data_IF_237548888587
#
_entry.id   IF_237548888587
#
_cell.length_a   1.000
_cell.length_b   1.000
_cell.length_c   1.000
_cell.angle_alpha   90.00
_cell.angle_beta   90.00
_cell.angle_gamma   90.00
#
_symmetry.space_group_name_H-M   'P 1'
#
loop_
_entity.id
_entity.type
_entity.pdbx_description
1 polymer ?
#
# COMPACT_ATOMS: atom_id res chain seq x y z
N UNK A 1 3.40 18.79 10.31
CA UNK A 1 2.76 18.25 9.90
C UNK A 1 3.59 17.02 8.74
N UNK A 2 4.02 15.86 8.86
CA UNK A 2 4.61 14.90 8.00
C UNK A 2 4.35 15.61 6.34
N UNK A 3 5.51 15.87 5.68
CA UNK A 3 5.65 16.05 4.19
C UNK A 3 5.34 14.46 3.26
N UNK A 4 4.72 13.97 2.48
CA UNK A 4 4.89 12.96 2.23
C UNK A 4 4.86 13.39 0.46
N UNK A 5 5.03 14.69 -0.10
CA UNK A 5 5.39 14.51 -1.55
C UNK A 5 6.61 14.14 -2.18
N UNK A 6 6.66 13.49 -3.20
CA UNK A 6 7.56 12.93 -3.86
C UNK A 6 8.06 11.58 -3.17
N UNK A 7 7.26 11.12 -2.12
CA UNK A 7 7.86 9.88 -1.50
C UNK A 7 6.98 8.85 -1.86
N UNK A 8 7.69 7.68 -2.22
CA UNK A 8 7.39 6.27 -2.64
C UNK A 8 6.22 5.24 -1.70
N UNK A 9 4.98 5.91 -1.54
CA UNK A 9 4.62 4.91 -0.71
C UNK A 9 3.50 3.77 -0.87
N UNK A 10 3.60 2.50 -0.23
CA UNK A 10 2.92 1.45 -0.42
C UNK A 10 2.61 1.06 0.42
N UNK A 11 0.85 1.08 -0.11
CA UNK A 11 -0.16 0.74 0.86
C UNK A 11 -0.14 -1.12 1.10
N UNK A 12 -0.01 -1.59 2.12
CA UNK A 12 -0.50 -3.14 2.04
C UNK A 12 -1.57 -3.42 2.60
N UNK A 13 -2.46 -3.96 1.81
CA UNK A 13 -3.88 -4.29 2.30
C UNK A 13 -4.98 -3.08 1.57
N UNK A 14 -5.64 -4.05 0.73
CA UNK A 14 -6.59 -2.96 0.07
C UNK A 14 -8.02 -2.91 0.56
N UNK A 15 -8.19 -3.59 2.02
CA UNK A 15 -9.47 -3.18 2.21
C UNK A 15 -10.19 -1.85 3.27
N UNK A 16 -11.46 -1.51 4.33
CA UNK A 16 -12.01 -0.19 4.28
C UNK A 16 -10.77 0.40 4.70
N UNK A 17 -9.90 0.23 5.23
CA UNK A 17 -8.45 0.77 5.61
C UNK A 17 -7.78 0.88 4.59
N UNK A 18 -7.45 0.55 3.96
CA UNK A 18 -6.41 0.39 3.36
C UNK A 18 -7.10 2.00 1.92
N UNK A 19 -8.25 1.68 1.76
CA UNK A 19 -8.74 2.43 0.80
C UNK A 19 -8.96 3.92 1.06
N UNK A 20 -9.11 4.22 2.45
CA UNK A 20 -9.04 5.61 3.56
C UNK A 20 -7.52 6.03 3.36
N UNK A 21 -6.48 5.17 3.39
CA UNK A 21 -5.03 5.72 3.29
C UNK A 21 -4.71 6.27 1.70
N UNK A 22 -5.59 5.55 0.39
CA UNK A 22 -5.28 5.69 -0.51
C UNK A 22 -5.91 7.31 -0.66
N UNK A 23 -7.36 7.59 -0.32
CA UNK A 23 -7.88 8.53 -0.36
C UNK A 23 -7.07 9.79 0.52
N UNK A 24 -6.14 9.54 1.25
CA UNK A 24 -5.60 10.37 2.32
C UNK A 24 -4.23 10.90 1.80
N UNK A 25 -3.48 9.94 0.94
CA UNK A 25 -2.22 10.27 -0.24
C UNK A 25 -2.67 10.74 -1.19
N UNK A 26 -3.98 10.33 -2.14
CA UNK A 26 -3.92 10.89 -2.91
C UNK A 26 -4.87 12.97 -2.95
N UNK A 27 -5.65 13.03 -1.67
CA UNK A 27 -6.15 14.45 -1.41
C UNK A 27 -4.43 15.39 -1.08
N UNK A 28 -3.22 15.16 -1.14
CA UNK A 28 -2.36 15.34 -0.43
C UNK A 28 -1.18 15.51 -1.71
N UNK A 29 -1.40 15.15 -2.72
CA UNK A 29 -1.02 14.96 -3.97
C UNK A 29 0.40 13.75 -4.49
N UNK A 30 -0.21 12.91 -3.60
CA UNK A 30 0.83 11.74 -3.44
C UNK A 30 0.09 10.63 -4.14
N UNK A 31 0.60 9.84 -5.17
CA UNK A 31 0.26 8.68 -5.68
C UNK A 31 0.72 7.30 -4.86
N UNK A 32 -0.27 6.90 -3.67
CA UNK A 32 0.28 5.88 -3.56
C UNK A 32 0.27 4.26 -4.63
N UNK A 33 0.71 3.46 -3.96
CA UNK A 33 0.91 1.56 -5.12
C UNK A 33 0.12 0.66 -3.66
N UNK A 34 -0.24 0.08 -4.02
CA UNK A 34 -1.59 -0.96 -3.18
C UNK A 34 -0.69 -2.26 -3.78
N UNK A 35 -0.53 -3.09 -2.13
CA UNK A 35 -0.27 -4.75 -2.63
C UNK A 35 -1.17 -4.96 -1.67
N UNK A 36 -1.63 -6.49 -2.01
CA UNK A 36 -2.30 -7.27 -1.19
C UNK A 36 -2.41 -8.66 -1.60
N UNK A 37 -1.75 -9.63 -0.40
CA UNK A 37 -2.00 -10.97 -0.78
C UNK A 37 -3.48 -11.69 -0.94
N UNK A 38 -4.20 -11.01 -0.95
CA UNK A 38 -5.64 -11.84 -1.75
C UNK A 38 -5.91 -11.21 -3.07
N UNK A 39 -6.08 -12.16 -3.90
CA UNK A 39 -6.41 -12.39 -4.85
C UNK A 39 -7.94 -11.05 -5.65
N UNK A 40 -8.69 -11.12 -4.41
CA UNK A 40 -9.78 -10.34 -4.85
C UNK A 40 -10.13 -9.94 -3.44
N UNK A 41 -9.30 -8.64 -2.50
CA UNK A 41 -9.14 -7.79 -1.84
C UNK A 41 -10.38 -7.06 -2.36
N UNK A 42 -10.94 -6.78 -0.86
CA UNK A 42 -12.53 -6.33 -0.33
C UNK A 42 -12.25 -4.74 -0.79
N UNK A 43 -12.98 -3.68 -1.63
CA UNK A 43 -12.81 -2.27 -2.11
C UNK A 43 -11.92 -2.51 -3.15
N UNK A 44 -11.20 -3.38 -4.22
CA UNK A 44 -10.37 -3.69 -5.26
C UNK A 44 -11.12 -2.41 -6.49
N UNK A 45 -12.34 -2.59 -6.75
CA UNK A 45 -13.37 -1.95 -7.61
C UNK A 45 -13.32 -0.44 -7.05
N UNK A 46 -13.43 -0.42 -5.68
CA UNK A 46 -13.70 1.64 -5.69
C UNK A 46 -12.02 2.01 -5.60
N UNK A 47 -10.78 1.22 -6.26
CA UNK A 47 -9.83 1.76 -6.21
C UNK A 47 -9.33 2.67 -7.54
N UNK A 48 -8.85 3.70 -7.94
CA UNK A 48 -8.59 4.87 -8.82
C UNK A 48 -8.09 3.74 -9.71
N UNK A 49 -7.80 3.90 -11.10
CA UNK A 49 -7.10 3.29 -11.90
C UNK A 49 -5.91 3.88 -12.39
N UNK A 50 -6.22 5.13 -11.67
CA UNK A 50 -4.43 5.94 -11.66
C UNK A 50 -3.88 5.27 -10.37
N UNK A 51 -3.38 4.44 -10.02
CA UNK A 51 -3.00 3.91 -8.27
C UNK A 51 -2.68 2.39 -8.89
N UNK A 52 -1.26 2.11 -8.52
CA UNK A 52 -0.88 1.07 -9.20
C UNK A 52 -1.55 -0.45 -8.14
N UNK A 53 -2.06 -1.03 -8.59
CA UNK A 53 -2.03 -2.45 -7.44
C UNK A 53 -1.31 -3.61 -7.86
N UNK A 54 -1.44 -4.58 -6.86
CA UNK A 54 -0.78 -5.67 -6.91
C UNK A 54 -1.51 -6.65 -6.08
N UNK A 55 -2.12 -8.15 -6.75
CA UNK A 55 -2.96 -8.68 -6.06
C UNK A 55 -2.38 -10.14 -6.01
N UNK A 56 -2.55 -10.56 -4.78
CA UNK A 56 -2.25 -12.26 -4.85
C UNK A 56 -1.10 -12.84 -4.32
N UNK A 57 -0.19 -11.39 -4.19
CA UNK A 57 1.09 -11.72 -3.60
C UNK A 57 1.44 -10.47 -2.84
N UNK A 58 2.88 -10.54 -2.74
CA UNK A 58 3.31 -9.25 -1.74
C UNK A 58 4.50 -8.71 -3.05
N UNK A 59 4.82 -7.71 -3.99
CA UNK A 59 5.97 -7.23 -4.65
C UNK A 59 7.12 -6.97 -3.89
N UNK A 60 8.05 -7.53 -3.67
CA UNK A 60 9.28 -7.38 -2.97
C UNK A 60 9.91 -6.35 -3.31
N UNK A 61 10.12 -6.01 -4.84
CA UNK A 61 10.66 -4.82 -5.58
C UNK A 61 9.90 -3.23 -4.93
N UNK A 62 8.50 -3.38 -5.05
CA UNK A 62 7.89 -2.17 -4.55
C UNK A 62 8.23 -1.90 -2.78
N UNK A 63 8.38 -3.01 -2.03
CA UNK A 63 8.45 -2.77 -1.14
C UNK A 63 9.91 -2.06 -0.87
N UNK A 64 10.79 -2.70 -1.33
CA UNK A 64 12.49 -1.95 -1.66
C UNK A 64 12.38 -0.99 -1.90
N UNK A 65 11.19 -0.50 -2.89
CA UNK A 65 11.77 0.54 -3.52
C UNK A 65 10.82 1.37 -2.60
N UNK A 66 10.02 1.03 -1.58
CA UNK A 66 9.10 2.50 -0.84
C UNK A 66 9.93 3.24 0.26
N UNK A 67 9.63 4.36 0.28
CA UNK A 67 9.96 5.22 1.72
C UNK A 67 9.09 5.29 2.69
N UNK A 68 8.31 4.57 2.45
CA UNK A 68 6.90 4.85 3.20
C UNK A 68 6.44 3.48 2.97
N UNK A 69 5.97 2.49 4.05
CA UNK A 69 5.10 1.21 3.83
C UNK A 69 4.05 1.49 5.09
N UNK A 70 2.84 1.64 4.48
CA UNK A 70 1.96 1.25 5.68
C UNK A 70 1.05 0.32 5.57
N UNK A 71 1.63 -0.48 6.34
CA UNK A 71 0.45 -2.42 6.46
C UNK A 71 -0.49 -2.01 7.80
N UNK A 72 -1.93 -2.35 6.70
CA UNK A 72 -2.80 -2.64 7.66
C UNK A 72 -2.65 -3.79 8.68
N UNK A 73 -2.96 -3.41 9.81
CA UNK A 73 -3.15 -4.08 10.93
C UNK A 73 -3.01 -5.28 10.90
N UNK A 74 -4.04 -6.16 9.87
CA UNK A 74 -4.32 -7.43 10.00
C UNK A 74 -3.03 -8.23 9.06
N UNK A 75 -1.91 -7.74 8.46
CA UNK A 75 -0.60 -7.59 8.22
C UNK A 75 -0.07 -7.88 9.44
N UNK A 76 0.16 -9.13 9.38
CA UNK A 76 1.65 -9.52 10.87
C UNK A 76 2.91 -9.14 9.89
N UNK A 77 3.57 -8.04 10.97
CA UNK A 77 4.76 -7.50 10.48
C UNK A 77 5.95 -8.19 10.80
N UNK A 78 5.56 -9.25 11.10
CA UNK A 78 6.59 -10.75 11.33
C UNK A 78 6.30 -10.89 9.49
N UNK A 79 5.89 -10.53 8.53
CA UNK A 79 5.88 -11.31 7.26
C UNK A 79 7.46 -11.30 6.88
N UNK A 80 8.41 -12.40 6.19
CA UNK A 80 9.32 -12.05 5.74
C UNK A 80 9.63 -10.88 4.85
N UNK A 81 8.74 -10.92 3.95
CA UNK A 81 9.00 -9.60 2.99
C UNK A 81 8.86 -7.82 3.73
N UNK A 82 8.26 -7.42 5.23
CA UNK A 82 8.56 -6.78 5.90
C UNK A 82 9.53 -7.23 6.83
N UNK A 83 9.86 -7.77 7.03
CA UNK A 83 11.55 -8.16 8.43
C UNK A 83 12.65 -7.81 7.46
N UNK A 84 12.51 -7.80 6.05
CA UNK A 84 13.36 -7.53 4.92
C UNK A 84 13.79 -6.13 4.66
N UNK A 85 12.56 -5.44 4.85
CA UNK A 85 12.69 -4.23 5.02
C UNK A 85 13.00 -3.28 6.36
N UNK A 86 14.23 -3.00 6.67
CA UNK A 86 14.76 -2.81 7.60
C UNK A 86 15.40 -1.40 7.94
#
# INVERSE_FOLDING_TARGET
>A
MADYQGKNVVIIGLGLTGLSCVDFFLARGVTPRVMDTRMTPPGLDKLPEAVERHTGSLNDEWLMAADLIVASPGIALAHPSLSACR
#
